data_IF_803531949921
#
_entry.id   IF_803531949921
#
_cell.length_a   1.000
_cell.length_b   1.000
_cell.length_c   1.000
_cell.angle_alpha   90.00
_cell.angle_beta   90.00
_cell.angle_gamma   90.00
#
_symmetry.space_group_name_H-M   'P 1'
#
loop_
_entity.id
_entity.type
_entity.pdbx_description
1 polymer ?
#
# COMPACT_ATOMS: atom_id res chain seq x y z
N UNK A 1 -16.18 9.23 -5.15
CA UNK A 1 -15.00 10.19 -5.41
C UNK A 1 -13.20 8.86 -5.26
N UNK A 2 -12.70 9.73 -5.95
CA UNK A 2 -11.47 8.97 -6.54
C UNK A 2 -10.60 9.31 -5.12
N UNK A 3 -9.97 8.32 -4.19
CA UNK A 3 -9.14 8.14 -3.29
C UNK A 3 -7.63 9.18 -3.73
N UNK A 4 -7.28 10.53 -3.24
CA UNK A 4 -6.06 11.12 -3.01
C UNK A 4 -5.33 10.96 -2.36
N UNK A 5 -3.87 10.42 -2.73
CA UNK A 5 -2.58 10.19 -2.01
C UNK A 5 -1.74 11.37 -1.72
N UNK A 6 -1.46 11.83 -0.91
CA UNK A 6 0.03 12.43 -0.96
C UNK A 6 1.25 12.41 -0.14
N UNK A 7 2.18 12.50 -0.58
CA UNK A 7 3.63 11.79 -0.25
C UNK A 7 3.79 13.30 1.03
N UNK A 8 4.19 12.06 2.24
CA UNK A 8 4.52 12.87 3.72
C UNK A 8 5.65 13.56 3.21
N UNK A 9 5.96 14.96 3.48
CA UNK A 9 7.12 15.60 3.59
C UNK A 9 8.25 15.29 4.73
N UNK A 10 8.04 14.45 5.98
CA UNK A 10 8.81 13.92 6.69
C UNK A 10 9.41 12.46 6.18
N UNK A 11 10.93 12.91 6.71
CA UNK A 11 11.96 11.69 6.40
C UNK A 11 12.42 10.98 7.79
N UNK A 12 13.40 10.38 7.18
CA UNK A 12 13.66 8.88 7.84
C UNK A 12 14.66 9.47 8.54
N UNK A 13 14.92 9.87 9.45
CA UNK A 13 16.43 9.71 10.21
C UNK A 13 16.23 8.47 11.15
N UNK A 14 18.05 7.90 11.12
CA UNK A 14 18.64 6.76 11.95
C UNK A 14 18.74 7.53 13.25
N UNK A 15 18.76 7.21 14.34
CA UNK A 15 19.26 7.04 15.55
C UNK A 15 19.78 5.65 16.21
N UNK A 16 20.62 5.33 17.22
CA UNK A 16 21.05 4.60 18.10
C UNK A 16 20.47 4.98 19.54
N UNK A 17 19.49 3.91 19.55
CA UNK A 17 18.86 3.52 21.04
C UNK A 17 18.86 2.11 21.19
N UNK A 18 19.82 2.06 22.77
CA UNK A 18 20.55 0.83 23.30
C UNK A 18 20.99 0.35 22.53
N UNK A 19 22.06 0.53 21.54
CA UNK A 19 23.02 -0.44 20.87
C UNK A 19 22.05 -1.00 19.39
N UNK A 20 20.86 -0.14 19.09
CA UNK A 20 20.14 -0.75 18.02
C UNK A 20 19.83 0.55 17.11
N UNK A 21 20.47 0.78 15.64
CA UNK A 21 20.06 1.55 14.73
C UNK A 21 17.84 1.25 14.48
N UNK A 22 17.76 2.66 15.02
CA UNK A 22 16.34 2.64 15.49
C UNK A 22 15.95 3.90 13.95
N UNK A 23 14.76 3.71 12.90
CA UNK A 23 14.20 4.38 11.84
C UNK A 23 13.07 5.29 12.93
N UNK A 24 13.49 6.92 12.55
CA UNK A 24 12.12 7.77 13.30
C UNK A 24 11.97 8.60 11.97
N UNK A 25 10.44 9.00 11.64
CA UNK A 25 10.48 9.66 10.67
C UNK A 25 10.25 11.36 11.53
N UNK A 26 11.13 12.27 10.89
CA UNK A 26 11.07 13.73 11.40
C UNK A 26 11.02 14.53 10.62
N UNK A 27 10.77 15.69 10.89
CA UNK A 27 9.31 16.44 10.14
C UNK A 27 8.47 17.00 10.56
N UNK A 28 7.69 18.06 9.50
CA UNK A 28 6.08 18.78 10.39
C UNK A 28 5.40 18.20 8.65
N UNK A 29 4.49 17.49 9.39
CA UNK A 29 3.40 17.58 8.47
C UNK A 29 1.96 17.35 9.54
N UNK A 30 0.91 18.17 8.68
CA UNK A 30 0.09 18.55 9.49
C UNK A 30 -1.31 17.11 9.39
N UNK A 31 -1.03 16.35 8.30
CA UNK A 31 -1.96 15.23 8.41
C UNK A 31 -1.70 14.06 9.15
N UNK A 32 0.13 14.21 9.24
CA UNK A 32 0.07 13.24 10.48
C UNK A 32 -0.17 13.29 11.74
N UNK A 33 0.10 14.99 12.60
CA UNK A 33 -0.38 15.66 13.30
C UNK A 33 -1.70 15.46 13.76
N UNK A 34 -2.85 15.70 12.26
CA UNK A 34 -3.77 15.31 12.57
C UNK A 34 -4.22 13.56 12.97
N UNK A 35 -3.77 12.80 12.16
CA UNK A 35 -3.78 11.49 12.24
C UNK A 35 -3.73 11.29 14.16
N UNK A 36 -2.35 12.06 14.34
CA UNK A 36 -2.09 11.65 15.88
C UNK A 36 -2.92 12.02 16.45
N UNK A 37 -3.27 13.23 16.72
CA UNK A 37 -4.40 13.60 17.41
C UNK A 37 -5.96 13.06 17.79
N UNK A 38 -6.27 12.73 16.29
CA UNK A 38 -7.52 11.92 16.28
C UNK A 38 -7.34 10.16 17.36
N UNK A 39 -6.18 9.86 16.59
CA UNK A 39 -5.71 8.73 17.83
C UNK A 39 -5.40 8.91 19.37
N UNK A 40 -4.94 9.76 19.50
CA UNK A 40 -4.96 10.23 21.23
C UNK A 40 -6.52 10.62 21.90
N UNK A 41 -7.28 10.63 21.39
CA UNK A 41 -8.54 11.31 21.32
C UNK A 41 -9.62 10.10 21.12
N UNK A 42 -9.60 9.03 20.39
CA UNK A 42 -10.06 7.94 20.76
C UNK A 42 -9.21 7.01 21.98
N UNK A 43 -8.09 7.60 22.41
CA UNK A 43 -7.61 6.75 23.73
C UNK A 43 -7.96 7.31 24.86
N UNK A 44 -8.76 8.66 25.15
CA UNK A 44 -8.66 9.30 25.97
C UNK A 44 -10.47 9.51 26.07
N UNK A 45 -11.34 9.14 24.97
CA UNK A 45 -12.69 8.93 24.89
C UNK A 45 -13.28 7.38 25.69
N UNK A 46 -14.32 7.72 26.74
CA UNK A 46 -14.61 6.60 27.13
C UNK A 46 -15.80 6.21 26.56
N UNK A 47 -16.53 6.74 25.54
CA UNK A 47 -17.79 6.14 25.07
C UNK A 47 -17.35 5.72 23.77
N UNK A 48 -17.72 4.26 23.82
CA UNK A 48 -16.89 2.88 22.95
C UNK A 48 -17.38 3.65 21.20
N UNK A 49 -18.59 3.82 21.28
CA UNK A 49 -19.21 4.31 19.19
C UNK A 49 -18.41 5.38 19.03
N UNK A 50 -17.99 6.07 20.34
CA UNK A 50 -17.53 7.61 19.40
C UNK A 50 -16.02 7.48 19.05
N UNK A 51 -15.33 6.47 20.21
CA UNK A 51 -13.87 5.79 20.15
C UNK A 51 -13.80 5.23 18.77
N UNK A 52 -14.73 4.30 18.49
CA UNK A 52 -14.81 3.33 17.31
C UNK A 52 -14.82 4.47 16.08
N UNK A 53 -15.60 5.34 16.07
CA UNK A 53 -15.13 6.69 15.14
C UNK A 53 -14.73 7.50 14.68
N UNK A 54 -13.33 7.97 15.73
CA UNK A 54 -12.09 8.21 16.03
C UNK A 54 -11.06 7.36 15.50
N UNK A 55 -11.44 6.13 15.75
CA UNK A 55 -10.37 5.42 15.04
C UNK A 55 -10.64 4.70 13.69
N UNK A 56 -11.60 4.72 13.05
CA UNK A 56 -12.32 4.64 11.53
C UNK A 56 -12.21 6.04 10.93
N UNK A 57 -12.05 7.56 11.35
CA UNK A 57 -11.38 8.26 10.34
C UNK A 57 -9.99 8.74 10.83
N UNK A 58 -9.27 7.96 12.00
CA UNK A 58 -7.31 7.84 11.73
C UNK A 58 -7.18 7.18 10.97
N UNK A 59 -7.87 5.76 11.04
CA UNK A 59 -7.88 4.30 9.94
C UNK A 59 -7.55 4.83 8.09
N UNK A 60 -8.62 5.79 8.19
CA UNK A 60 -8.81 6.10 6.70
C UNK A 60 -7.39 7.30 5.95
N UNK A 61 -6.93 8.14 7.46
CA UNK A 61 -5.88 9.16 6.85
C UNK A 61 -4.48 8.37 7.14
N UNK A 62 -4.51 6.90 7.54
CA UNK A 62 -2.88 6.90 8.15
C UNK A 62 -2.25 6.85 7.16
N UNK A 63 -0.72 7.40 7.69
CA UNK A 63 0.28 7.22 6.67
C UNK A 63 0.63 5.96 6.26
N UNK A 64 0.89 5.62 4.83
CA UNK A 64 1.76 3.97 4.95
C UNK A 64 2.60 4.40 3.45
N UNK A 65 3.46 3.46 4.13
CA UNK A 65 5.25 3.38 3.39
C UNK A 65 4.86 2.67 1.78
N UNK A 66 5.50 3.47 1.13
CA UNK A 66 5.73 2.28 -0.04
C UNK A 66 7.23 2.63 -0.46
N UNK A 67 7.49 1.51 -0.67
CA UNK A 67 9.25 1.82 -1.19
C UNK A 67 9.61 1.37 -2.56
N UNK A 68 10.44 2.07 -3.62
CA UNK A 68 10.59 1.84 -4.98
C UNK A 68 11.76 1.55 -5.27
N UNK A 69 11.84 0.55 -6.58
CA UNK A 69 12.98 -0.02 -6.47
C UNK A 69 13.19 -0.14 -8.25
N UNK A 70 14.31 0.16 -8.81
CA UNK A 70 14.46 0.29 -9.95
C UNK A 70 15.04 -1.35 -10.27
N UNK A 71 13.97 -2.30 -11.10
CA UNK A 71 14.32 -3.39 -10.90
C UNK A 71 14.40 -3.87 -12.57
N UNK A 72 14.87 -5.18 -12.94
CA UNK A 72 14.98 -5.28 -14.26
C UNK A 72 14.48 -6.66 -14.32
N UNK A 73 13.32 -6.51 -15.31
CA UNK A 73 12.49 -7.85 -14.98
C UNK A 73 12.95 -8.78 -16.00
N UNK A 74 13.48 -9.98 -15.47
CA UNK A 74 13.87 -10.80 -16.01
C UNK A 74 12.94 -11.83 -16.97
N UNK A 75 11.62 -12.46 -16.68
CA UNK A 75 10.73 -12.92 -17.08
C UNK A 75 9.06 -11.96 -16.71
N UNK A 76 8.35 -11.83 -17.35
CA UNK A 76 6.83 -11.37 -17.10
C UNK A 76 6.15 -12.13 -17.68
N UNK A 77 4.90 -12.72 -17.24
CA UNK A 77 3.50 -13.61 -17.62
C UNK A 77 3.03 -12.08 -18.47
N UNK A 78 2.56 -11.35 -19.68
CA UNK A 78 1.30 -10.94 -20.06
C UNK A 78 -0.15 -11.20 -19.72
N UNK A 79 -1.03 -10.51 -20.00
CA UNK A 79 -2.60 -10.71 -19.82
C UNK A 79 -2.80 -11.83 -20.19
N UNK A 80 -2.01 -11.78 -21.85
CA UNK A 80 -2.84 -13.07 -22.74
C UNK A 80 -1.51 -14.18 -22.60
N UNK A 81 -1.08 -14.43 -21.11
CA UNK A 81 -0.07 -16.06 -21.33
C UNK A 81 1.32 -15.66 -21.69
N UNK A 82 1.70 -14.78 -22.62
CA UNK A 82 2.92 -14.83 -23.45
C UNK A 82 3.98 -14.54 -22.33
N UNK A 83 5.20 -15.20 -21.99
CA UNK A 83 6.27 -15.00 -21.47
C UNK A 83 7.17 -14.14 -22.33
N UNK A 84 7.21 -12.71 -21.79
CA UNK A 84 8.28 -11.89 -22.24
C UNK A 84 9.32 -12.11 -20.77
N UNK A 85 10.92 -12.21 -22.29
CA UNK A 85 12.14 -12.23 -21.28
C UNK A 85 12.44 -10.98 -21.18
N UNK A 86 13.51 -10.31 -20.04
CA UNK A 86 14.34 -9.46 -20.11
C UNK A 86 13.87 -8.35 -20.33
N UNK A 87 12.45 -7.73 -20.19
CA UNK A 87 11.41 -6.81 -20.82
C UNK A 87 12.53 -5.45 -20.65
N UNK A 88 13.48 -5.21 -19.31
CA UNK A 88 13.81 -4.03 -19.18
C UNK A 88 14.17 -3.40 -17.75
N UNK A 89 14.68 -2.43 -17.31
CA UNK A 89 14.38 -1.73 -16.54
C UNK A 89 12.98 -1.39 -16.29
N UNK A 90 12.31 -1.68 -14.75
CA UNK A 90 11.10 -1.15 -14.77
C UNK A 90 10.99 -0.65 -13.07
N UNK A 91 10.19 0.45 -12.83
CA UNK A 91 10.02 0.66 -11.09
C UNK A 91 8.98 -0.16 -10.47
N UNK A 92 9.90 -0.92 -9.70
CA UNK A 92 8.71 -1.75 -8.91
C UNK A 92 8.43 -1.17 -7.47
N UNK A 93 6.96 -0.93 -7.54
CA UNK A 93 6.43 -0.39 -6.05
C UNK A 93 6.17 -1.35 -4.88
N UNK A 94 7.09 -1.12 -3.62
CA UNK A 94 5.85 -2.71 -3.23
C UNK A 94 5.56 -2.53 -1.39
N UNK A 95 5.15 -2.58 -0.72
CA UNK A 95 4.49 -2.64 0.73
C UNK A 95 5.47 -3.45 1.78
N UNK A 96 5.75 -2.50 3.14
CA UNK A 96 6.64 -3.01 4.37
C UNK A 96 6.82 -4.49 4.24
N UNK A 97 5.66 -5.28 4.19
CA UNK A 97 6.15 -7.17 3.58
C UNK A 97 6.67 -7.42 2.86
N UNK A 98 6.45 -7.03 1.45
CA UNK A 98 8.19 -7.84 0.81
C UNK A 98 9.27 -6.98 1.17
N UNK A 99 9.33 -5.53 1.83
CA UNK A 99 10.67 -5.14 1.66
C UNK A 99 11.15 -5.51 2.66
N UNK A 100 10.69 -5.35 4.37
CA UNK A 100 11.03 -6.15 5.69
C UNK A 100 11.45 -7.33 5.54
N UNK A 101 10.41 -8.09 5.28
CA UNK A 101 10.60 -9.68 5.43
C UNK A 101 11.13 -10.11 4.00
N UNK A 102 11.41 -9.90 2.99
CA UNK A 102 12.08 -10.74 1.92
C UNK A 102 13.13 -9.87 1.76
N UNK A 103 13.08 -8.96 1.39
CA UNK A 103 13.89 -8.11 0.46
C UNK A 103 15.41 -7.75 1.52
N UNK A 104 15.00 -6.82 2.57
CA UNK A 104 16.01 -6.50 3.70
C UNK A 104 16.29 -7.66 4.20
N UNK A 105 15.81 -8.68 4.75
CA UNK A 105 15.83 -10.41 5.78
C UNK A 105 16.75 -10.88 4.63
N UNK A 106 16.98 -10.89 3.14
CA UNK A 106 17.56 -11.37 2.47
C UNK A 106 19.14 -10.73 2.82
N UNK A 107 19.22 -9.21 2.68
CA UNK A 107 20.51 -8.46 2.77
C UNK A 107 21.06 -8.78 3.98
N UNK A 108 20.61 -8.66 4.97
CA UNK A 108 20.81 -8.69 6.71
C UNK A 108 21.05 -9.91 7.33
N UNK A 109 20.32 -11.33 6.70
CA UNK A 109 19.90 -12.00 7.91
C UNK A 109 18.70 -11.57 8.68
N UNK A 110 18.51 -12.53 9.92
CA UNK A 110 17.86 -12.53 10.43
C UNK A 110 18.33 -14.04 11.46
N UNK A 111 19.19 -13.47 13.10
CA UNK A 111 19.80 -14.27 13.74
C UNK A 111 18.25 -14.83 14.54
N UNK A 112 17.16 -14.20 14.93
CA UNK A 112 16.18 -14.75 15.72
C UNK A 112 15.54 -15.85 14.97
N UNK A 113 15.52 -15.97 13.79
CA UNK A 113 14.34 -16.78 12.57
C UNK A 113 15.67 -17.89 12.27
N UNK A 114 16.78 -17.68 12.15
CA UNK A 114 18.01 -18.74 11.88
C UNK A 114 18.33 -18.70 10.67
N UNK A 115 17.63 -17.67 10.04
CA UNK A 115 17.84 -17.19 8.06
C UNK A 115 19.33 -16.86 8.28
N UNK A 116 20.50 -17.10 7.31
CA UNK A 116 22.00 -16.11 7.05
C UNK A 116 21.13 -15.50 6.57
N UNK A 117 22.09 -14.44 6.52
CA UNK A 117 22.28 -13.40 4.91
C UNK A 117 22.62 -13.73 3.81
N UNK A 118 22.16 -14.07 2.93
CA UNK A 118 22.02 -14.33 1.64
C UNK A 118 23.47 -13.27 1.00
N UNK A 119 23.45 -12.13 1.38
CA UNK A 119 24.38 -10.95 1.03
C UNK A 119 23.73 -9.86 -0.09
N UNK A 120 25.05 -9.41 -0.79
CA UNK A 120 23.95 -8.31 -1.54
C UNK A 120 23.44 -8.93 -2.90
N UNK A 121 22.10 -8.88 -2.78
CA UNK A 121 21.08 -9.13 -3.77
C UNK A 121 21.25 -8.73 -4.99
N UNK A 122 21.59 -7.05 -4.81
CA UNK A 122 21.54 -6.19 -6.04
C UNK A 122 23.12 -6.12 -6.94
N UNK A 123 23.86 -7.07 -6.13
CA UNK A 123 24.88 -7.16 -7.33
C UNK A 123 24.73 -7.97 -8.53
N UNK A 124 25.70 -6.52 -9.85
CA UNK A 124 25.66 -7.51 -10.71
C UNK A 124 25.94 -8.73 -11.31
N UNK A 125 26.70 -9.03 -10.82
CA UNK A 125 27.23 -10.74 -11.23
C UNK A 125 27.36 -11.46 -10.29
N UNK A 126 26.94 -11.38 -8.79
CA UNK A 126 27.05 -12.34 -7.69
C UNK A 126 25.42 -11.91 -6.79
N UNK A 127 24.66 -11.14 -7.41
CA UNK A 127 23.04 -10.75 -6.78
C UNK A 127 22.53 -11.98 -7.40
N UNK A 128 21.17 -12.42 -7.09
CA UNK A 128 20.41 -12.80 -6.72
C UNK A 128 19.17 -12.56 -7.20
N UNK A 129 18.18 -12.89 -8.32
CA UNK A 129 16.91 -13.09 -9.04
C UNK A 129 15.57 -12.78 -7.74
N UNK A 130 14.91 -12.60 -7.26
CA UNK A 130 13.71 -12.11 -7.22
C UNK A 130 12.25 -12.63 -7.97
N UNK A 131 12.28 -14.04 -7.42
CA UNK A 131 10.64 -14.53 -7.46
C UNK A 131 9.42 -13.91 -7.04
N UNK A 132 8.54 -12.95 -7.42
CA UNK A 132 7.56 -12.49 -7.04
C UNK A 132 6.52 -13.49 -6.87
N UNK A 133 6.00 -14.16 -5.94
CA UNK A 133 4.57 -14.68 -6.33
C UNK A 133 3.72 -14.25 -5.56
N UNK A 134 2.38 -13.54 -5.98
CA UNK A 134 1.35 -12.84 -5.38
C UNK A 134 -0.08 -14.01 -5.12
N UNK A 135 -0.60 -14.43 -3.89
CA UNK A 135 -1.23 -14.89 -4.12
C UNK A 135 -2.23 -14.50 -3.06
N UNK A 136 -3.99 -14.21 -3.96
CA UNK A 136 -4.84 -13.47 -3.53
C UNK A 136 -5.37 -14.79 -1.78
N UNK A 137 -5.69 -14.33 -0.90
CA UNK A 137 -6.28 -15.09 0.21
C UNK A 137 -7.50 -14.41 1.07
N UNK A 138 -8.53 -15.53 1.25
CA UNK A 138 -9.54 -14.78 1.71
C UNK A 138 -9.89 -14.58 3.15
N UNK A 139 -9.40 -13.62 3.86
CA UNK A 139 -9.09 -13.51 5.22
C UNK A 139 -10.65 -13.02 5.98
N UNK A 140 -10.67 -12.77 6.95
CA UNK A 140 -11.95 -12.39 7.92
C UNK A 140 -12.65 -11.41 7.66
N UNK A 141 -11.86 -10.40 6.87
CA UNK A 141 -12.11 -8.84 6.60
C UNK A 141 -12.04 -8.76 4.85
N UNK A 142 -12.00 -9.38 4.03
CA UNK A 142 -11.53 -9.74 2.42
C UNK A 142 -10.87 -10.54 2.20
N UNK A 143 -10.52 -9.99 0.86
CA UNK A 143 -9.41 -10.65 -0.18
C UNK A 143 -7.83 -9.69 0.22
N UNK A 144 -6.90 -10.45 0.33
CA UNK A 144 -5.56 -9.91 0.41
C UNK A 144 -4.68 -10.50 0.21
N UNK A 145 -3.33 -9.51 -0.40
CA UNK A 145 -2.09 -10.36 -0.89
C UNK A 145 -1.36 -11.09 -0.30
N UNK A 146 -0.97 -12.20 -0.22
CA UNK A 146 -0.13 -13.37 0.50
C UNK A 146 1.23 -13.39 -0.50
N UNK A 147 2.51 -13.51 -0.19
CA UNK A 147 3.57 -13.22 -0.37
C UNK A 147 4.83 -14.39 -0.03
N UNK A 148 4.27 -15.03 0.80
CA UNK A 148 4.66 -16.22 1.50
C UNK A 148 5.62 -16.91 0.58
N UNK A 149 5.06 -17.24 -0.58
CA UNK A 149 6.20 -18.15 -1.36
C UNK A 149 6.77 -16.86 -2.33
N UNK A 150 7.49 -16.15 -2.32
CA UNK A 150 8.08 -14.98 -2.85
C UNK A 150 9.16 -15.76 -2.22
N UNK A 151 10.46 -15.73 -3.00
CA UNK A 151 11.79 -16.37 -2.80
C UNK A 151 12.78 -15.56 -3.52
N UNK A 152 13.91 -15.89 -3.33
CA UNK A 152 15.48 -15.18 -3.88
C UNK A 152 15.94 -16.62 -4.21
N UNK A 153 16.14 -16.81 -5.35
CA UNK A 153 17.00 -17.70 -6.47
C UNK A 153 18.24 -17.75 -6.29
N UNK A 154 18.81 -18.72 -6.64
CA UNK A 154 20.27 -18.81 -6.48
C UNK A 154 21.24 -17.73 -7.38
N UNK A 155 22.56 -17.33 -6.88
CA UNK A 155 23.07 -16.44 -7.67
C UNK A 155 23.25 -16.24 -9.17
N UNK A 156 22.99 -15.05 -10.06
CA UNK A 156 23.20 -15.19 -11.02
C UNK A 156 22.91 -13.46 -11.45
N UNK A 157 23.88 -13.79 -12.79
CA UNK A 157 24.56 -12.19 -13.58
C UNK A 157 23.12 -11.95 -13.81
N UNK A 158 23.23 -10.49 -13.87
CA UNK A 158 22.09 -9.90 -14.52
C UNK A 158 21.96 -9.95 -15.80
N UNK A 159 22.86 -10.10 -17.12
CA UNK A 159 22.66 -10.40 -18.22
C UNK A 159 24.14 -10.02 -19.02
N UNK A 160 23.81 -9.85 -20.13
CA UNK A 160 25.42 -9.36 -20.59
C UNK A 160 25.29 -8.08 -20.48
N UNK A 161 26.95 -8.11 -20.85
CA UNK A 161 27.42 -6.32 -20.72
C UNK A 161 26.57 -5.15 -21.22
N UNK A 162 26.55 -5.89 -22.64
CA UNK A 162 25.45 -4.64 -23.39
C UNK A 162 24.48 -4.09 -22.98
N UNK A 163 23.49 -5.20 -22.93
CA UNK A 163 22.15 -5.29 -21.75
C UNK A 163 21.95 -4.40 -20.79
N UNK A 164 23.27 -4.80 -19.67
CA UNK A 164 23.20 -4.13 -18.67
C UNK A 164 23.63 -2.40 -18.55
N UNK A 165 24.43 -1.77 -20.07
CA UNK A 165 24.92 -0.94 -19.97
C UNK A 165 23.58 -0.20 -20.59
N UNK A 166 22.67 -0.74 -21.43
CA UNK A 166 21.14 -0.37 -21.95
C UNK A 166 20.09 -0.49 -20.82
N UNK A 167 20.55 -0.73 -19.47
CA UNK A 167 19.62 -1.21 -18.47
C UNK A 167 19.93 0.06 -17.99
N UNK A 168 21.36 0.73 -17.62
CA UNK A 168 21.75 1.27 -16.93
C UNK A 168 21.53 2.99 -17.14
N UNK A 169 21.59 3.26 -18.45
CA UNK A 169 21.21 4.56 -19.28
C UNK A 169 19.70 4.24 -18.79
N UNK A 170 18.63 3.70 -19.01
CA UNK A 170 16.90 3.84 -18.80
C UNK A 170 16.63 3.52 -17.09
N UNK A 171 17.44 4.00 -16.37
CA UNK A 171 17.17 3.99 -14.65
C UNK A 171 16.21 5.12 -14.50
N UNK A 172 15.28 4.99 -13.92
CA UNK A 172 14.68 5.73 -13.17
C UNK A 172 14.96 6.60 -12.18
N UNK A 173 15.07 7.60 -12.03
CA UNK A 173 15.23 8.27 -10.95
C UNK A 173 14.36 7.99 -9.75
N UNK A 174 14.31 7.63 -8.79
CA UNK A 174 13.74 7.34 -7.47
C UNK A 174 13.02 8.52 -6.79
N UNK A 175 14.21 9.34 -6.81
CA UNK A 175 14.06 10.92 -6.14
C UNK A 175 12.94 11.77 -6.50
N UNK A 176 12.75 11.53 -7.79
CA UNK A 176 11.59 12.41 -8.65
C UNK A 176 10.47 11.92 -8.43
N UNK A 177 10.51 10.60 -8.09
CA UNK A 177 9.23 10.15 -7.60
C UNK A 177 8.52 10.69 -6.77
N UNK A 178 9.27 11.39 -5.57
CA UNK A 178 8.69 12.20 -4.46
C UNK A 178 8.38 13.28 -4.45
N UNK A 179 7.40 13.68 -4.73
CA UNK A 179 7.17 14.75 -5.09
C UNK A 179 5.83 15.22 -3.74
N UNK A 180 6.55 16.27 -3.18
CA UNK A 180 6.05 16.57 -1.60
C UNK A 180 5.80 18.20 -1.94
N UNK A 181 4.01 18.21 -1.35
CA UNK A 181 3.09 19.26 -1.76
C UNK A 181 3.64 20.14 -0.53
N UNK A 182 3.39 21.11 -0.92
CA UNK A 182 3.41 22.46 0.04
C UNK A 182 2.78 22.40 1.59
N UNK A 183 2.74 22.75 2.74
CA UNK A 183 1.83 22.98 3.63
C UNK A 183 0.72 23.50 4.04
N UNK A 184 0.14 24.80 2.87
CA UNK A 184 -0.81 25.17 2.41
C UNK A 184 -1.38 24.37 1.64
N UNK A 185 -1.52 23.59 0.50
CA UNK A 185 -1.76 22.56 -0.47
C UNK A 185 -2.39 21.01 0.29
N UNK A 186 -1.45 20.63 1.32
CA UNK A 186 -1.57 19.68 2.42
C UNK A 186 -2.89 20.10 3.85
N UNK A 187 -2.53 21.33 4.12
CA UNK A 187 -4.13 21.37 4.76
C UNK A 187 -5.69 22.02 4.22
N UNK A 188 -5.22 22.30 2.82
CA UNK A 188 -6.55 22.46 1.95
C UNK A 188 -6.94 20.88 1.88
N UNK A 189 -6.00 20.07 1.40
CA UNK A 189 -6.44 18.48 0.66
C UNK A 189 -7.44 18.14 2.25
N UNK A 190 -6.62 18.42 3.19
CA UNK A 190 -7.15 18.37 4.87
C UNK A 190 -9.00 18.40 4.99
N UNK A 191 -8.69 19.93 4.72
CA UNK A 191 -10.33 20.64 4.50
C UNK A 191 -11.21 20.45 3.84
N UNK A 192 -11.20 19.69 2.71
CA UNK A 192 -11.40 18.58 1.77
C UNK A 192 -12.18 17.48 1.79
N UNK A 193 -10.81 16.67 2.51
CA UNK A 193 -10.96 15.13 3.70
C UNK A 193 -12.27 15.45 4.84
N UNK A 194 -12.39 16.52 4.96
CA UNK A 194 -13.38 16.56 6.24
C UNK A 194 -14.72 17.28 5.81
N UNK A 195 -14.70 17.27 4.70
CA UNK A 195 -16.03 17.98 4.34
C UNK A 195 -16.46 19.65 4.32
N UNK A 196 -15.44 20.05 4.79
CA UNK A 196 -15.04 21.65 4.68
C UNK A 196 -15.42 22.93 3.80
N UNK A 197 -14.36 22.30 2.87
CA UNK A 197 -14.58 23.08 1.59
C UNK A 197 -14.47 22.15 0.63
N UNK A 198 -15.49 22.88 -0.56
CA UNK A 198 -15.58 21.96 -2.15
C UNK A 198 -13.93 22.20 -2.81
N UNK A 199 -13.92 21.28 -3.64
CA UNK A 199 -12.42 20.88 -3.79
C UNK A 199 -11.83 21.84 -4.83
N UNK A 200 -12.49 23.01 -5.05
CA UNK A 200 -12.01 24.32 -5.46
C UNK A 200 -10.68 24.98 -4.69
N UNK A 201 -9.74 25.37 -4.91
CA UNK A 201 -8.37 26.05 -4.49
C UNK A 201 -9.39 27.37 -4.33
N UNK A 202 -8.84 28.14 -3.30
CA UNK A 202 -8.62 29.27 -2.39
C UNK A 202 -7.83 29.10 -1.68
N UNK A 203 -6.47 29.98 -2.09
CA UNK A 203 -5.84 30.56 -0.62
C UNK A 203 -6.08 30.72 0.50
N UNK A 204 -5.78 30.50 1.81
CA UNK A 204 -6.13 31.26 2.85
C UNK A 204 -5.01 31.33 3.86
N UNK A 205 -4.77 32.17 4.12
CA UNK A 205 -3.37 33.05 5.36
C UNK A 205 -3.45 31.83 6.52
N UNK A 206 -1.90 31.94 6.51
CA UNK A 206 -0.68 31.53 7.47
C UNK A 206 -1.05 31.40 9.26
N UNK A 207 -1.71 30.29 9.84
CA UNK A 207 -1.87 30.19 10.84
C UNK A 207 -1.63 28.27 11.01
N UNK A 208 -0.46 27.88 11.61
CA UNK A 208 -0.03 26.59 12.36
C UNK A 208 -0.37 25.82 13.08
N UNK A 209 -1.94 26.41 13.74
CA UNK A 209 -2.40 26.00 14.50
C UNK A 209 -3.35 24.96 13.98
N UNK A 210 -4.02 24.08 15.10
CA UNK A 210 -4.69 22.93 14.73
C UNK A 210 -6.33 23.15 15.17
N UNK A 211 -6.28 24.01 15.65
CA UNK A 211 -7.77 24.09 16.59
C UNK A 211 -8.85 24.80 15.46
N UNK A 212 -8.51 25.51 14.26
CA UNK A 212 -9.47 25.14 12.93
C UNK A 212 -10.33 23.66 13.14
N UNK A 213 -9.48 22.75 13.12
CA UNK A 213 -9.78 21.69 12.81
C UNK A 213 -10.53 20.62 14.16
N UNK A 214 -10.98 21.16 15.20
CA UNK A 214 -10.94 20.64 16.49
C UNK A 214 -12.74 20.60 16.86
N UNK A 215 -13.33 21.48 16.29
CA UNK A 215 -15.25 22.17 16.63
C UNK A 215 -15.79 21.86 15.17
N UNK A 216 -15.71 21.37 14.19
CA UNK A 216 -16.26 21.62 13.44
C UNK A 216 -17.19 20.37 13.13
N UNK A 217 -18.65 20.97 12.98
CA UNK A 217 -19.80 19.46 12.61
C UNK A 217 -19.57 19.45 11.10
N UNK A 218 -19.98 18.38 10.46
CA UNK A 218 -20.04 18.17 9.09
C UNK A 218 -21.28 18.94 8.25
N UNK A 219 -21.31 19.90 7.33
CA UNK A 219 -22.47 20.75 6.97
C UNK A 219 -23.17 19.12 6.39
N UNK A 220 -24.02 18.90 7.27
CA UNK A 220 -25.18 18.68 6.66
C UNK A 220 -26.56 19.14 5.67
N UNK A 221 -25.59 19.17 4.38
CA UNK A 221 -26.87 19.63 3.60
C UNK A 221 -28.24 18.87 3.60
N UNK A 222 -29.50 19.53 4.03
CA UNK A 222 -30.56 18.86 3.94
C UNK A 222 -31.17 17.97 2.35
N UNK A 223 -30.79 16.92 2.59
CA UNK A 223 -31.02 16.01 1.49
C UNK A 223 -32.69 15.26 1.51
N UNK A 224 -33.14 16.08 0.94
CA UNK A 224 -34.64 15.52 1.17
C UNK A 224 -34.62 14.31 0.54
N UNK A 225 -35.53 13.77 1.62
CA UNK A 225 -35.76 12.04 1.44
C UNK A 225 -36.41 11.47 0.20
N UNK A 226 -36.12 11.14 -1.13
CA UNK A 226 -36.40 10.89 -2.10
C UNK A 226 -37.09 9.10 -1.42
N UNK A 227 -38.39 8.61 -1.92
CA UNK A 227 -39.39 7.73 -1.48
C UNK A 227 -38.79 6.45 -1.35
N UNK A 228 -39.00 5.62 -0.32
CA UNK A 228 -39.26 4.21 0.00
C UNK A 228 -39.38 3.47 -1.49
N UNK A 229 -38.84 2.43 -1.90
CA UNK A 229 -38.86 1.52 -3.17
C UNK A 229 -38.69 0.62 -1.95
N UNK A 230 -40.28 -0.31 -2.20
CA UNK A 230 -40.64 -1.51 -1.47
C UNK A 230 -40.08 -2.98 -2.34
N UNK A 231 -38.90 -3.24 -1.48
CA UNK A 231 -38.47 -4.64 -1.51
C UNK A 231 -39.17 -5.93 -0.98
N UNK A 232 -39.93 -6.29 -2.14
CA UNK A 232 -40.82 -7.89 -1.47
C UNK A 232 -39.53 -8.50 -1.17
N UNK A 233 -39.68 -9.66 0.07
CA UNK A 233 -39.34 -10.76 0.50
C UNK A 233 -39.24 -11.77 0.58
N UNK A 234 -38.72 -13.03 -0.46
CA UNK A 234 -38.97 -14.04 -0.60
C UNK A 234 -39.10 -14.78 0.75
N UNK A 235 -40.22 -15.87 0.85
CA UNK A 235 -39.89 -16.67 1.98
C UNK A 235 -39.36 -18.01 1.93
N UNK A 236 -38.89 -18.39 3.28
CA UNK A 236 -37.68 -19.00 3.61
C UNK A 236 -38.91 -20.60 3.43
N UNK A 237 -38.66 -21.53 3.30
CA UNK A 237 -39.09 -23.39 3.83
C UNK A 237 -38.00 -24.07 4.16
N UNK A 238 -37.80 -24.62 4.85
CA UNK A 238 -36.75 -25.55 5.35
C UNK A 238 -36.41 -26.93 4.82
N UNK A 239 -35.70 -27.54 5.01
CA UNK A 239 -35.01 -28.87 4.18
C UNK A 239 -33.96 -29.71 5.09
N UNK A 240 -34.26 -30.94 5.89
CA UNK A 240 -33.37 -31.68 7.04
C UNK A 240 -32.38 -31.97 6.35
N UNK A 241 -31.50 -32.27 7.68
CA UNK A 241 -30.41 -33.05 7.52
C UNK A 241 -30.40 -34.48 6.76
N UNK A 242 -28.63 -35.19 6.73
CA UNK A 242 -28.43 -36.30 6.71
C UNK A 242 -27.13 -36.56 6.22
N UNK A 243 -26.18 -37.08 7.36
CA UNK A 243 -25.49 -38.18 7.28
C UNK A 243 -24.13 -38.19 5.99
N UNK A 244 -23.33 -37.91 6.30
CA UNK A 244 -21.74 -38.64 5.91
C UNK A 244 -21.47 -40.41 5.41
N UNK A 245 -20.58 -40.83 4.60
CA UNK A 245 -19.21 -40.90 4.49
C UNK A 245 -18.29 -40.97 3.48
N UNK A 246 -17.29 -40.69 3.80
CA UNK A 246 -15.84 -40.86 2.94
C UNK A 246 -15.34 -40.70 1.48
N UNK A 247 -14.33 -40.48 1.22
CA UNK A 247 -13.07 -40.23 0.59
C UNK A 247 -13.16 -40.54 -1.22
N UNK A 248 -12.59 -39.78 -1.34
CA UNK A 248 -11.53 -39.80 -2.19
C UNK A 248 -11.12 -38.57 -3.30
N UNK A 249 -9.80 -38.50 -3.73
CA UNK A 249 -8.70 -38.30 -5.18
C UNK A 249 -9.13 -36.74 -5.39
N UNK A 250 -8.72 -36.07 -5.59
CA UNK A 250 -7.81 -35.00 -7.07
C UNK A 250 -8.47 -34.77 -8.31
N UNK A 251 -8.87 -33.58 -8.24
CA UNK A 251 -8.50 -32.44 -9.43
C UNK A 251 -8.56 -31.25 -9.25
N UNK A 252 -7.70 -30.27 -8.81
CA UNK A 252 -8.08 -28.84 -9.59
C UNK A 252 -8.20 -28.47 -10.76
N UNK A 253 -9.46 -28.08 -11.16
CA UNK A 253 -9.92 -27.52 -12.15
C UNK A 253 -9.09 -26.01 -12.01
N UNK A 254 -8.36 -25.25 -12.97
CA UNK A 254 -8.72 -24.38 -12.88
C UNK A 254 -9.60 -23.54 -13.84
N UNK A 255 -10.25 -22.64 -13.24
CA UNK A 255 -11.28 -21.50 -13.73
C UNK A 255 -10.53 -20.38 -13.68
N UNK A 256 -10.91 -20.16 -15.16
CA UNK A 256 -10.43 -18.61 -15.36
C UNK A 256 -11.00 -17.91 -14.91
N UNK A 257 -11.15 -16.89 -13.73
CA UNK A 257 -11.25 -15.09 -13.93
C UNK A 257 -10.59 -14.62 -13.08
N UNK A 258 -9.01 -14.23 -12.82
CA UNK A 258 -8.65 -13.55 -12.23
C UNK A 258 -8.14 -12.69 -13.09
N UNK A 259 -9.32 -11.43 -12.68
CA UNK A 259 -8.97 -10.05 -13.35
C UNK A 259 -7.83 -9.58 -12.55
N UNK A 260 -6.58 -9.47 -13.31
CA UNK A 260 -5.49 -8.39 -13.41
C UNK A 260 -5.93 -7.45 -12.97
N UNK A 261 -6.19 -6.91 -11.51
CA UNK A 261 -6.10 -5.10 -11.43
C UNK A 261 -4.74 -5.24 -10.74
N UNK A 262 -4.14 -4.53 -12.54
CA UNK A 262 -3.32 -3.56 -12.62
C UNK A 262 -4.14 -2.26 -11.76
N UNK A 263 -3.60 -1.14 -10.72
CA UNK A 263 -3.93 -0.40 -10.53
C UNK A 263 -3.75 0.77 -11.93
N UNK A 264 -4.61 0.60 -12.97
CA UNK A 264 -4.54 1.60 -14.62
C UNK A 264 -4.74 2.47 -13.92
N UNK A 265 -5.16 3.39 -13.21
CA UNK A 265 -5.18 4.86 -12.48
C UNK A 265 -3.74 5.07 -12.22
N UNK A 266 -2.96 4.41 -11.72
CA UNK A 266 -1.65 4.85 -11.44
C UNK A 266 -0.68 4.17 -12.47
N UNK A 267 -0.84 3.60 -13.51
CA UNK A 267 -0.01 3.53 -14.41
C UNK A 267 -0.66 4.68 -15.63
N UNK A 268 -1.66 4.98 -15.78
CA UNK A 268 -2.17 6.07 -16.29
C UNK A 268 -1.50 7.25 -15.87
N UNK A 269 -1.52 7.68 -14.96
CA UNK A 269 -0.47 9.14 -14.23
C UNK A 269 0.38 9.36 -14.38
N UNK A 270 1.24 7.83 -14.54
CA UNK A 270 2.31 7.52 -14.83
C UNK A 270 2.87 8.14 -16.49
N UNK A 271 2.23 7.32 -16.62
CA UNK A 271 2.40 8.02 -18.72
C UNK A 271 2.14 9.21 -18.61
N UNK A 272 1.17 10.06 -17.86
CA UNK A 272 1.15 11.55 -18.33
C UNK A 272 1.58 12.64 -17.59
N UNK A 273 2.68 12.10 -17.17
CA UNK A 273 4.17 12.82 -16.57
C UNK A 273 5.07 12.65 -17.77
#
# INVERSE_FOLDING_TARGET
MKKRSYHCPKEPEFYERNGKKERKWVGDCIICKYYNDLWQKSNSETDEKTQENLRNQARAIRPVERYYFNVIVRAEKDKDGTLQKNVGPKVYSCGKTVYQNKIMRACTGDALAGKKALGDITHPTTGRDFRLVKKVVKGAGGEYPNYDDSEFEDPSPVGTPDEFKKWMENLVDLQSLRVVKTDEELRHALKVHLGMVKSTYQSVEEDHSLDEFRDVKPIVEDVKPQQELVINKPKQEPVKESSAPAASAAEYGYSASDEILADDDFMNELNSL
#
